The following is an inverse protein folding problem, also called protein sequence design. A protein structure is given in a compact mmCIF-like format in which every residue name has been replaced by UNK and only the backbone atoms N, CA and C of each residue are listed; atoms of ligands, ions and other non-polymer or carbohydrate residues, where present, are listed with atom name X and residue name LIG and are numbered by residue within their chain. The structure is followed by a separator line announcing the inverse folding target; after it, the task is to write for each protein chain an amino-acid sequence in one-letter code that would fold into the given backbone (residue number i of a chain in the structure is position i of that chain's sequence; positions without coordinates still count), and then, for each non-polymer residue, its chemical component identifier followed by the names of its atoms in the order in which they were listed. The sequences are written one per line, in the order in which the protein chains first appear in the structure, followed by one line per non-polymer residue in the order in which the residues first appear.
data_IF_027213240329
#
_entry.id   IF_027213240329
#
_cell.length_a   1.000
_cell.length_b   1.000
_cell.length_c   1.000
_cell.angle_alpha   90.00
_cell.angle_beta   90.00
_cell.angle_gamma   90.00
#
_symmetry.space_group_name_H-M   'P 1'
#
loop_
_entity.id
_entity.type
_entity.pdbx_description
1 polymer ?
#
# COMPACT_ATOMS: atom_id res chain seq x y z
N UNK A 1 21.01 -9.22 -25.68
CA UNK A 1 21.87 -10.12 -25.22
C UNK A 1 21.83 -10.52 -23.27
N UNK A 2 21.62 -12.17 -23.81
CA UNK A 2 21.21 -12.41 -22.13
C UNK A 2 22.46 -11.98 -21.50
N UNK A 3 22.52 -11.74 -20.45
CA UNK A 3 23.37 -11.40 -19.34
C UNK A 3 23.81 -12.31 -18.73
N UNK A 4 24.72 -13.30 -18.88
CA UNK A 4 25.17 -14.54 -18.00
C UNK A 4 25.43 -14.36 -16.65
N UNK A 5 24.71 -14.53 -15.67
CA UNK A 5 25.19 -15.24 -14.57
C UNK A 5 26.28 -15.29 -14.10
N UNK A 6 27.78 -14.39 -13.71
CA UNK A 6 28.50 -15.31 -12.79
C UNK A 6 28.63 -15.67 -11.89
N UNK A 7 28.99 -16.49 -11.91
CA UNK A 7 28.87 -17.41 -10.85
C UNK A 7 30.56 -18.42 -10.25
N UNK A 8 30.68 -17.71 -9.26
CA UNK A 8 31.92 -17.63 -8.48
C UNK A 8 32.26 -18.89 -7.37
N UNK A 9 30.70 -19.32 -6.92
CA UNK A 9 31.27 -20.67 -5.86
C UNK A 9 31.16 -21.76 -6.53
N UNK A 10 32.04 -22.33 -5.78
CA UNK A 10 32.44 -24.33 -5.99
C UNK A 10 30.44 -24.69 -5.82
N UNK A 11 29.40 -24.21 -4.98
CA UNK A 11 27.93 -25.11 -4.55
C UNK A 11 27.46 -24.08 -6.08
N UNK A 12 27.32 -22.83 -6.68
CA UNK A 12 26.77 -22.69 -7.83
C UNK A 12 27.78 -23.16 -8.89
N UNK A 13 28.69 -23.69 -8.71
CA UNK A 13 29.40 -24.14 -10.61
C UNK A 13 28.94 -26.09 -9.99
N UNK A 14 28.85 -26.56 -8.92
CA UNK A 14 28.26 -27.79 -9.02
C UNK A 14 26.69 -27.44 -9.27
N UNK A 15 26.11 -26.81 -8.98
CA UNK A 15 24.52 -26.72 -9.21
C UNK A 15 24.76 -26.86 -10.77
N UNK A 16 25.49 -25.57 -11.53
CA UNK A 16 25.50 -25.85 -12.96
C UNK A 16 26.08 -27.05 -13.63
N UNK A 17 26.93 -27.50 -12.96
CA UNK A 17 27.50 -28.79 -13.54
C UNK A 17 26.35 -30.42 -13.65
N UNK A 18 24.90 -30.16 -12.56
CA UNK A 18 24.20 -30.78 -12.14
C UNK A 18 23.01 -30.42 -12.63
N UNK A 19 22.84 -29.31 -13.15
CA UNK A 19 21.39 -28.68 -13.73
C UNK A 19 20.16 -28.41 -12.45
N UNK A 20 20.64 -28.34 -11.54
CA UNK A 20 20.41 -28.21 -10.08
C UNK A 20 19.14 -27.05 -9.86
N UNK A 21 17.98 -27.23 -9.60
CA UNK A 21 17.50 -25.73 -9.18
C UNK A 21 17.57 -25.52 -8.06
N UNK A 22 17.67 -24.16 -7.60
CA UNK A 22 18.18 -23.13 -6.47
C UNK A 22 16.84 -22.66 -6.05
N UNK A 23 16.70 -22.38 -4.85
CA UNK A 23 15.88 -21.81 -3.88
C UNK A 23 16.46 -20.57 -3.49
N UNK A 24 15.93 -19.21 -3.36
CA UNK A 24 16.29 -18.54 -2.30
C UNK A 24 15.88 -18.52 -1.09
N UNK A 25 16.01 -17.23 -0.43
CA UNK A 25 14.97 -16.95 0.81
C UNK A 25 13.64 -16.46 0.06
N UNK A 26 12.60 -16.51 0.94
CA UNK A 26 11.38 -15.70 0.40
C UNK A 26 11.49 -14.34 0.44
N UNK A 27 10.85 -13.45 -0.17
CA UNK A 27 10.63 -12.24 0.00
C UNK A 27 9.52 -11.75 0.11
N UNK A 28 9.42 -11.35 1.67
CA UNK A 28 8.27 -10.87 2.56
C UNK A 28 8.45 -9.59 3.03
N UNK A 29 7.58 -8.75 2.76
CA UNK A 29 7.39 -7.40 2.50
C UNK A 29 8.04 -6.91 4.43
N UNK A 30 8.37 -5.74 4.33
CA UNK A 30 9.02 -4.92 5.85
C UNK A 30 7.69 -4.26 6.21
N UNK A 31 7.46 -4.72 7.26
CA UNK A 31 6.45 -4.01 7.81
C UNK A 31 6.29 -2.47 8.19
N UNK A 32 7.81 -2.25 8.69
CA UNK A 32 7.89 -0.70 9.07
C UNK A 32 7.89 0.40 8.03
N UNK A 33 8.06 -0.01 6.55
CA UNK A 33 7.46 1.20 5.83
C UNK A 33 6.02 1.25 5.96
N UNK A 34 5.07 0.04 5.89
CA UNK A 34 3.64 0.40 6.01
C UNK A 34 3.16 1.27 7.44
N UNK A 35 3.51 0.87 8.74
CA UNK A 35 3.95 1.46 9.94
C UNK A 35 4.04 3.26 9.65
N UNK A 36 5.21 3.77 9.62
CA UNK A 36 5.62 5.07 9.19
C UNK A 36 4.56 5.66 8.50
N UNK A 37 4.64 5.14 7.39
CA UNK A 37 3.41 5.66 6.30
C UNK A 37 2.03 6.14 6.50
N UNK A 38 1.06 4.69 7.55
CA UNK A 38 0.36 4.97 8.11
C UNK A 38 0.10 6.25 9.07
N UNK A 39 1.66 6.19 10.05
CA UNK A 39 1.56 7.19 10.92
C UNK A 39 1.60 8.52 10.40
N UNK A 40 2.00 8.90 9.10
CA UNK A 40 2.30 10.13 8.60
C UNK A 40 0.83 10.12 8.37
N UNK A 41 -0.17 9.84 8.13
CA UNK A 41 -1.51 9.82 7.38
C UNK A 41 -2.08 9.79 8.61
N UNK A 42 -2.14 9.46 9.51
CA UNK A 42 -2.77 9.12 11.08
C UNK A 42 -2.41 10.70 11.54
N UNK A 43 -1.19 11.47 11.59
CA UNK A 43 -1.46 12.43 12.17
C UNK A 43 -1.70 13.32 11.28
N UNK A 44 -2.40 13.78 10.33
CA UNK A 44 -2.90 14.37 9.24
C UNK A 44 -4.30 14.48 9.83
N UNK A 45 -5.02 12.79 10.07
CA UNK A 45 -6.36 12.82 10.17
C UNK A 45 -6.65 13.29 11.50
N UNK A 46 -5.66 13.09 12.83
CA UNK A 46 -6.40 13.13 13.64
C UNK A 46 -6.18 15.05 13.94
N UNK A 47 -5.28 15.70 13.52
CA UNK A 47 -5.31 16.92 13.47
C UNK A 47 -6.50 17.67 12.40
N UNK A 48 -6.92 17.14 11.29
CA UNK A 48 -8.08 16.99 10.88
C UNK A 48 -9.27 17.01 11.58
N UNK A 49 -9.40 16.10 12.24
CA UNK A 49 -10.72 15.60 12.90
C UNK A 49 -10.50 16.32 14.66
N UNK A 50 -9.79 16.40 15.23
CA UNK A 50 -9.51 17.49 16.02
C UNK A 50 -10.28 19.17 15.84
N UNK A 51 -9.56 19.63 14.08
CA UNK A 51 -10.16 20.75 14.12
C UNK A 51 -11.78 20.85 13.90
N UNK A 52 -12.53 19.69 13.05
CA UNK A 52 -13.75 19.52 12.98
C UNK A 52 -14.46 19.49 14.95
N UNK A 53 -13.93 18.91 15.45
CA UNK A 53 -14.44 18.47 16.77
C UNK A 53 -14.71 19.96 17.28
N UNK A 54 -13.47 20.60 17.47
CA UNK A 54 -13.21 21.86 18.25
C UNK A 54 -14.19 23.15 17.38
N UNK A 55 -14.49 23.36 15.99
CA UNK A 55 -15.27 24.27 15.48
C UNK A 55 -16.93 23.49 15.56
N UNK A 56 -17.35 22.58 15.85
CA UNK A 56 -18.79 22.22 15.71
C UNK A 56 -18.78 21.40 17.50
N UNK A 57 -17.71 21.29 18.77
CA UNK A 57 -17.91 21.91 20.08
C UNK A 57 -18.68 23.46 20.06
N UNK A 58 -17.71 24.09 19.76
CA UNK A 58 -18.07 25.80 19.81
C UNK A 58 -19.02 26.06 19.46
N UNK A 59 -19.71 26.00 18.05
CA UNK A 59 -21.06 26.26 17.92
C UNK A 59 -22.29 25.54 18.54
N UNK A 60 -21.87 24.49 19.25
CA UNK A 60 -23.01 24.07 20.04
C UNK A 60 -22.91 24.48 20.92
N UNK A 61 -22.08 24.80 21.75
CA UNK A 61 -21.79 25.95 22.94
C UNK A 61 -22.78 26.78 22.68
N UNK A 62 -22.41 27.68 21.63
CA UNK A 62 -22.99 29.35 21.10
C UNK A 62 -24.99 28.93 20.59
N UNK A 63 -25.41 27.51 20.44
CA UNK A 63 -26.36 27.60 20.39
C UNK A 63 -27.15 27.28 21.59
N UNK A 64 -26.59 26.66 22.04
CA UNK A 64 -26.97 26.44 23.73
C UNK A 64 -27.68 27.58 24.43
N UNK A 65 -26.79 29.01 23.96
CA UNK A 65 -26.94 30.05 24.97
C UNK A 65 -27.39 31.22 24.18
N UNK A 66 -28.08 31.52 22.88
CA UNK A 66 -28.30 33.05 22.32
C UNK A 66 -29.50 32.36 20.92
N UNK A 67 -30.17 33.36 20.99
CA UNK A 67 -31.34 33.94 19.60
C UNK A 67 -30.19 34.35 18.66
N UNK A 68 -29.60 33.86 17.97
CA UNK A 68 -28.42 34.24 16.58
C UNK A 68 -29.13 34.55 15.86
N UNK A 69 -28.67 35.43 14.46
CA UNK A 69 -29.33 36.28 13.38
C UNK A 69 -29.13 35.17 12.22
N UNK A 70 -27.59 34.57 12.50
CA UNK A 70 -27.90 33.15 11.85
C UNK A 70 -28.04 32.03 11.82
N UNK A 71 -29.33 31.12 11.10
CA UNK A 71 -29.78 29.95 11.58
C UNK A 71 -28.08 28.61 11.47
N UNK A 72 -28.14 27.90 12.35
CA UNK A 72 -27.16 26.92 12.32
C UNK A 72 -27.18 26.33 11.33
N UNK A 73 -27.88 26.11 10.40
CA UNK A 73 -27.69 25.36 9.04
C UNK A 73 -26.69 26.25 8.25
N UNK A 74 -26.59 27.90 7.94
CA UNK A 74 -26.45 28.63 7.11
C UNK A 74 -24.45 28.59 7.97
N UNK A 75 -24.70 28.64 9.49
CA UNK A 75 -23.22 28.35 10.34
C UNK A 75 -22.21 27.29 9.73
N UNK A 76 -23.28 26.46 9.64
CA UNK A 76 -22.91 24.24 9.51
C UNK A 76 -21.98 24.73 8.03
N UNK A 77 -22.67 25.22 6.99
CA UNK A 77 -22.40 25.38 5.73
C UNK A 77 -21.43 25.96 5.45
N UNK A 78 -20.67 27.21 6.33
CA UNK A 78 -20.15 28.04 6.23
C UNK A 78 -18.50 27.41 6.69
N UNK A 79 -18.81 26.38 7.77
CA UNK A 79 -17.60 26.62 8.66
C UNK A 79 -16.98 24.85 7.82
N UNK A 80 -18.27 24.00 7.11
CA UNK A 80 -17.76 22.65 6.95
C UNK A 80 -17.17 23.22 5.40
N UNK A 81 -17.43 24.38 4.84
CA UNK A 81 -16.55 24.60 3.59
C UNK A 81 -15.18 25.34 3.73
N UNK A 82 -14.94 26.09 5.04
CA UNK A 82 -14.05 26.35 5.56
C UNK A 82 -12.94 25.23 5.77
N UNK A 83 -13.50 24.70 6.58
CA UNK A 83 -12.75 23.40 6.88
C UNK A 83 -12.37 22.42 5.56
N UNK A 84 -12.85 21.52 5.01
CA UNK A 84 -12.93 21.85 3.85
C UNK A 84 -11.38 21.76 2.83
N UNK A 85 -11.89 23.42 2.35
CA UNK A 85 -10.81 24.17 1.45
C UNK A 85 -9.12 24.39 2.46
N UNK A 86 -9.25 24.05 3.91
CA UNK A 86 -8.08 24.06 4.48
C UNK A 86 -7.08 22.66 4.82
N UNK A 87 -8.18 21.31 4.78
CA UNK A 87 -7.69 20.06 4.82
C UNK A 87 -7.25 19.98 3.55
N UNK A 88 -7.74 19.91 2.27
CA UNK A 88 -7.83 19.52 1.03
C UNK A 88 -6.67 20.41 0.43
N UNK A 89 -6.00 21.91 0.92
CA UNK A 89 -4.67 22.25 0.78
C UNK A 89 -3.77 21.58 1.55
N UNK A 90 -4.10 21.37 2.49
CA UNK A 90 -2.97 20.82 3.45
C UNK A 90 -2.50 18.94 3.17
N UNK A 91 -3.35 18.50 3.06
CA UNK A 91 -3.36 16.96 2.37
C UNK A 91 -2.93 17.11 0.91
N UNK A 92 -3.08 18.14 0.09
CA UNK A 92 -2.45 18.22 -1.45
C UNK A 92 -0.69 18.62 -0.88
N UNK A 93 -0.43 19.62 -0.24
CA UNK A 93 0.94 19.87 -0.01
C UNK A 93 2.30 19.17 0.73
N UNK A 94 1.32 17.94 1.77
CA UNK A 94 1.35 17.19 1.97
C UNK A 94 1.66 15.66 1.75
N UNK A 95 0.99 15.22 0.71
CA UNK A 95 0.96 14.36 -0.27
C UNK A 95 2.15 13.40 -0.92
N UNK A 96 2.52 14.52 -2.02
CA UNK A 96 3.82 14.31 -2.15
C UNK A 96 4.88 14.07 -1.65
N UNK A 97 5.31 14.67 -0.56
CA UNK A 97 6.39 14.39 0.42
C UNK A 97 6.15 13.05 0.82
N UNK A 98 4.99 12.67 2.11
CA UNK A 98 4.31 11.35 2.39
C UNK A 98 4.45 10.16 1.43
N UNK A 99 4.18 10.52 0.13
CA UNK A 99 4.21 9.40 -0.93
C UNK A 99 6.26 9.12 -1.36
N UNK A 100 6.41 9.87 -1.97
CA UNK A 100 7.86 9.68 -2.13
C UNK A 100 8.49 9.18 -1.05
N UNK A 101 8.69 9.22 0.13
CA UNK A 101 9.38 8.77 1.43
C UNK A 101 8.85 7.49 1.38
N UNK A 102 7.39 7.14 1.60
CA UNK A 102 6.86 5.71 1.27
C UNK A 102 7.51 4.86 0.87
N UNK A 103 7.54 5.36 -0.78
CA UNK A 103 7.77 4.32 -2.03
C UNK A 103 9.50 4.39 -1.64
N UNK A 104 10.19 5.44 -1.62
CA UNK A 104 11.44 5.50 -1.57
C UNK A 104 12.18 3.68 -0.35
N UNK A 105 11.35 3.94 0.97
CA UNK A 105 11.65 3.03 1.89
C UNK A 105 10.84 1.68 1.48
N UNK A 106 10.13 1.36 0.73
CA UNK A 106 9.58 0.13 0.55
C UNK A 106 10.44 -0.36 -0.80
N UNK A 107 10.78 0.68 -1.53
CA UNK A 107 11.94 -0.15 -2.68
C UNK A 107 13.76 -0.26 -2.16
N UNK A 108 13.89 0.45 -0.68
CA UNK A 108 14.98 0.13 -0.47
C UNK A 108 15.21 -1.01 0.64
N UNK A 109 13.75 -1.35 1.45
CA UNK A 109 13.52 -2.69 2.07
C UNK A 109 13.56 -3.39 1.07
N UNK A 110 12.41 -4.11 0.27
CA UNK A 110 12.74 -4.80 -0.86
C UNK A 110 13.85 -5.28 -1.39
N UNK A 111 14.74 -4.13 -1.82
CA UNK A 111 16.07 -4.60 -2.74
C UNK A 111 17.03 -5.20 -1.60
N UNK A 112 17.08 -4.65 -0.24
CA UNK A 112 17.72 -5.47 0.48
C UNK A 112 17.31 -6.63 0.89
N UNK A 113 15.85 -7.52 1.03
CA UNK A 113 15.38 -8.64 0.83
C UNK A 113 15.51 -9.31 -0.18
N UNK A 114 15.54 -8.70 -1.21
CA UNK A 114 16.08 -9.70 -2.38
C UNK A 114 17.72 -9.64 -2.27
N UNK A 115 18.60 -8.88 -2.56
CA UNK A 115 19.89 -9.49 -2.14
C UNK A 115 20.23 -10.06 -1.27
N UNK A 116 19.59 -9.93 -0.23
CA UNK A 116 19.98 -11.46 1.01
C UNK A 116 19.02 -13.06 0.37
N UNK A 117 18.37 -12.63 -0.18
CA UNK A 117 17.70 -13.86 -0.52
C UNK A 117 18.52 -14.53 -2.10
N UNK A 118 19.46 -13.62 -2.82
CA UNK A 118 20.17 -13.95 -3.81
C UNK A 118 21.67 -14.48 -3.55
N UNK A 119 22.08 -13.86 -2.46
CA UNK A 119 23.54 -14.37 -1.49
C UNK A 119 22.96 -15.43 -1.62
N UNK A 120 21.97 -16.23 -0.59
CA UNK A 120 21.79 -17.26 -0.03
C UNK A 120 21.29 -18.57 -1.22
N UNK A 121 20.66 -18.30 -2.47
CA UNK A 121 20.94 -18.88 -3.72
C UNK A 121 21.97 -19.15 -4.10
N UNK A 122 23.21 -18.42 -3.72
CA UNK A 122 24.36 -18.56 -4.89
C UNK A 122 25.25 -18.78 -3.68
N UNK A 123 25.20 -19.25 -2.63
CA UNK A 123 25.83 -19.58 -2.11
C UNK A 123 27.56 -19.05 -1.53
N UNK A 124 27.23 -17.41 -1.64
CA UNK A 124 27.96 -16.36 -1.67
C UNK A 124 28.49 -15.66 -3.34
N UNK A 125 27.58 -16.33 -3.62
CA UNK A 125 28.06 -15.35 -5.33
C UNK A 125 26.58 -14.13 -4.98
N UNK A 126 27.49 -12.84 -5.47
CA UNK A 126 26.95 -11.32 -5.41
C UNK A 126 26.12 -11.29 -6.34
N UNK A 127 25.02 -11.37 -7.19
CA UNK A 127 24.35 -11.42 -8.46
C UNK A 127 24.24 -10.24 -8.05
N UNK A 128 24.90 -8.97 -8.84
CA UNK A 128 24.71 -7.60 -8.96
C UNK A 128 23.37 -7.64 -9.64
N UNK A 129 22.27 -7.13 -8.83
CA UNK A 129 20.74 -6.59 -9.18
C UNK A 129 21.22 -5.23 -10.13
N UNK A 130 21.10 -5.19 -11.29
CA UNK A 130 21.01 -3.64 -11.85
C UNK A 130 20.39 -2.47 -10.36
N UNK A 131 21.46 -1.07 -10.45
CA UNK A 131 20.96 -0.38 -9.00
C UNK A 131 19.62 0.34 -9.67
N UNK A 132 19.19 0.67 -11.00
CA UNK A 132 17.69 1.28 -11.23
C UNK A 132 17.49 0.76 -12.91
N UNK A 133 16.92 -0.30 -13.23
CA UNK A 133 16.09 -0.93 -14.37
C UNK A 133 15.23 0.64 -14.89
N UNK A 134 15.19 0.41 -16.04
CA UNK A 134 14.06 1.77 -16.68
C UNK A 134 13.20 1.50 -16.55
N UNK A 135 12.52 0.05 -16.27
CA UNK A 135 11.12 -0.52 -15.37
C UNK A 135 10.54 -0.06 -14.60
N UNK A 136 11.79 -0.65 -13.71
CA UNK A 136 11.90 0.05 -12.41
C UNK A 136 11.36 0.98 -11.53
N UNK A 137 12.15 2.30 -12.44
CA UNK A 137 11.68 3.63 -12.39
C UNK A 137 10.11 3.83 -12.82
N UNK A 138 9.93 3.75 -13.93
CA UNK A 138 8.04 3.84 -14.10
C UNK A 138 7.39 2.84 -13.49
N UNK A 139 7.85 2.15 -12.82
CA UNK A 139 7.01 1.63 -11.45
C UNK A 139 6.62 2.62 -10.22
N UNK A 140 7.93 2.98 -9.98
CA UNK A 140 8.38 4.07 -9.07
C UNK A 140 7.61 5.11 -9.31
N UNK A 141 7.85 5.95 -9.93
CA UNK A 141 6.97 6.84 -10.26
C UNK A 141 5.31 6.69 -10.72
N UNK A 142 4.77 5.58 -10.98
CA UNK A 142 3.14 5.74 -11.56
C UNK A 142 3.20 4.86 -10.14
N UNK A 143 3.41 4.29 -8.82
CA UNK A 143 3.34 3.83 -7.11
C UNK A 143 3.23 5.06 -6.40
N UNK A 144 4.20 6.33 -6.85
CA UNK A 144 4.07 7.42 -6.10
C UNK A 144 2.87 8.31 -6.62
N UNK A 145 2.80 8.11 -7.28
CA UNK A 145 1.16 8.97 -7.83
C UNK A 145 0.20 8.29 -7.66
N UNK A 146 0.07 7.10 -7.69
CA UNK A 146 -1.03 6.49 -7.04
C UNK A 146 -1.28 6.44 -5.18
N UNK A 147 -0.38 6.34 -4.68
CA UNK A 147 -0.21 7.03 -3.67
C UNK A 147 -0.39 8.30 -2.98
N UNK A 148 -0.39 9.27 -3.80
CA UNK A 148 -0.62 10.86 -3.55
C UNK A 148 -2.37 10.72 -4.08
N UNK A 149 -2.67 10.21 -5.13
CA UNK A 149 -4.06 10.01 -5.08
C UNK A 149 -5.07 9.59 -3.90
N UNK A 150 -4.44 8.38 -3.42
CA UNK A 150 -4.61 7.98 -2.08
C UNK A 150 -5.04 8.68 -0.97
N UNK A 151 -3.90 9.29 -0.88
CA UNK A 151 -3.55 10.14 0.42
C UNK A 151 -4.63 11.51 -0.07
N UNK A 152 -4.97 12.17 -0.86
CA UNK A 152 -5.69 13.07 -1.06
C UNK A 152 -7.04 12.69 -1.05
N UNK A 153 -7.55 10.97 -1.18
CA UNK A 153 -8.84 10.85 -1.02
C UNK A 153 -9.49 10.70 0.35
N UNK A 154 -8.25 10.94 1.18
CA UNK A 154 -8.35 10.67 2.90
C UNK A 154 -9.46 12.07 2.64
N UNK A 155 -9.37 13.33 3.05
CA UNK A 155 -10.10 14.24 3.54
C UNK A 155 -11.48 14.27 2.37
N UNK A 156 -11.29 14.39 1.33
CA UNK A 156 -12.28 14.52 0.54
C UNK A 156 -13.40 13.37 0.61
N UNK A 157 -13.34 12.21 1.00
CA UNK A 157 -14.39 11.10 1.57
C UNK A 157 -14.82 11.18 3.23
N UNK A 158 -14.14 11.76 3.94
CA UNK A 158 -14.21 12.23 5.21
C UNK A 158 -15.44 13.50 5.22
N UNK A 159 -15.11 14.54 4.36
CA UNK A 159 -16.21 15.81 4.01
C UNK A 159 -17.40 15.39 3.26
N UNK A 160 -16.67 14.50 2.57
CA UNK A 160 -18.17 14.10 2.14
C UNK A 160 -19.58 13.34 2.66
N UNK A 161 -19.07 12.67 3.89
CA UNK A 161 -19.47 12.12 4.65
C UNK A 161 -19.87 13.20 5.64
N UNK A 162 -19.06 13.79 6.02
CA UNK A 162 -19.76 14.97 7.38
C UNK A 162 -20.88 15.80 6.68
N UNK A 163 -20.42 16.14 5.62
CA UNK A 163 -21.32 17.27 4.48
C UNK A 163 -22.85 16.00 4.69
N UNK A 164 -22.80 14.81 4.25
CA UNK A 164 -24.05 14.41 3.74
C UNK A 164 -24.82 14.51 5.71
N UNK A 165 -24.28 14.07 6.03
CA UNK A 165 -24.85 13.70 7.54
C UNK A 165 -25.16 15.16 8.26
N UNK A 166 -24.78 16.38 7.82
CA UNK A 166 -25.28 17.73 7.94
C UNK A 166 -26.15 18.03 7.20
N UNK A 167 -26.50 18.16 5.92
CA UNK A 167 -26.91 17.76 5.57
C UNK A 167 -28.73 17.43 6.10
N UNK A 168 -28.48 16.23 6.19
CA UNK A 168 -29.67 15.16 6.95
C UNK A 168 -30.15 15.81 7.81
N UNK A 169 -29.74 16.21 8.64
CA UNK A 169 -29.96 16.85 10.30
C UNK A 169 -30.52 17.77 9.91
N UNK A 170 -30.16 19.10 8.90
CA UNK A 170 -30.61 20.22 8.83
C UNK A 170 -31.87 19.90 8.07
N UNK A 171 -32.28 18.75 7.28
CA UNK A 171 -33.64 18.40 6.51
C UNK A 171 -34.33 18.25 7.38
N UNK A 172 -33.92 17.09 8.50
CA UNK A 172 -35.10 16.58 9.73
C UNK A 172 -35.08 17.60 11.00
N UNK A 173 -34.96 18.73 11.21
CA UNK A 173 -35.00 19.68 12.23
C UNK A 173 -34.54 18.48 13.34
N UNK A 174 -33.28 17.55 13.15
CA UNK A 174 -32.66 16.72 14.72
C UNK A 174 -31.65 17.60 14.89
N UNK A 175 -30.95 16.98 16.10
CA UNK A 175 -30.08 16.93 17.37
C UNK A 175 -29.02 17.94 16.60
N UNK A 176 -29.05 18.45 15.48
CA UNK A 176 -27.98 19.62 15.47
C UNK A 176 -26.70 19.14 15.34
N UNK A 177 -25.02 20.51 16.22
CA UNK A 177 -24.06 19.81 16.75
C UNK A 177 -23.46 18.80 17.34
N UNK A 178 -24.63 18.23 17.98
CA UNK A 178 -24.34 16.88 18.91
C UNK A 178 -24.25 15.82 17.93
N UNK A 179 -25.06 15.41 16.99
CA UNK A 179 -25.15 14.35 15.91
C UNK A 179 -23.74 14.68 15.02
N UNK A 180 -23.85 15.86 15.04
CA UNK A 180 -22.33 15.92 13.83
C UNK A 180 -21.41 15.83 14.70
N UNK A 181 -20.60 15.93 16.00
CA UNK A 181 -19.94 15.50 16.82
C UNK A 181 -19.43 13.94 16.86
N UNK A 182 -20.50 12.67 16.79
CA UNK A 182 -20.84 11.76 17.27
C UNK A 182 -20.26 10.96 15.81
N UNK A 183 -21.19 11.84 14.61
CA UNK A 183 -20.35 11.87 13.04
C UNK A 183 -19.17 11.70 13.01
N UNK A 184 -18.65 12.86 12.71
CA UNK A 184 -17.06 13.03 13.62
C UNK A 184 -16.20 12.38 13.80
N UNK A 185 -16.32 11.96 15.22
CA UNK A 185 -15.80 10.58 16.14
C UNK A 185 -15.80 9.36 14.92
N UNK A 186 -16.67 8.75 14.62
CA UNK A 186 -17.46 7.81 13.92
C UNK A 186 -16.12 7.88 12.71
N UNK A 187 -16.93 8.72 11.56
CA UNK A 187 -16.12 8.77 10.37
C UNK A 187 -14.70 8.95 10.65
N UNK A 188 -14.41 9.69 11.64
CA UNK A 188 -12.65 9.52 12.33
C UNK A 188 -11.83 8.52 12.19
N UNK A 189 -12.45 7.41 12.88
CA UNK A 189 -12.33 6.16 13.56
C UNK A 189 -12.36 5.11 12.30
N UNK A 190 -13.16 5.47 11.36
CA UNK A 190 -13.09 4.39 9.88
C UNK A 190 -12.57 4.87 8.71
N UNK A 191 -11.96 6.10 8.81
CA UNK A 191 -10.44 6.92 8.13
C UNK A 191 -9.73 6.52 8.51
N UNK A 192 -9.07 6.01 9.65
CA UNK A 192 -8.10 5.90 10.62
C UNK A 192 -7.72 3.87 9.94
N UNK A 193 -8.92 3.65 10.24
CA UNK A 193 -9.45 2.17 9.92
C UNK A 193 -8.91 1.82 8.17
N UNK A 194 -9.19 3.19 7.14
CA UNK A 194 -8.84 2.87 5.71
C UNK A 194 -7.54 3.04 5.68
N UNK A 195 -6.90 4.16 6.10
CA UNK A 195 -5.43 4.36 6.34
C UNK A 195 -4.33 3.38 6.55
N UNK A 196 -4.74 2.78 7.45
CA UNK A 196 -3.94 1.53 7.61
C UNK A 196 -3.95 0.88 7.09
N UNK A 197 -5.72 0.42 5.93
CA UNK A 197 -5.56 -0.56 5.27
C UNK A 197 -4.43 -0.34 3.87
N UNK A 198 -4.89 1.53 3.63
CA UNK A 198 -3.69 1.52 2.43
C UNK A 198 -2.60 1.41 2.80
N UNK A 199 -2.47 1.22 3.65
CA UNK A 199 -0.29 1.41 4.02
C UNK A 199 0.08 0.24 3.74
N UNK A 200 -0.60 -1.06 4.39
CA UNK A 200 -0.80 -2.36 4.65
C UNK A 200 -0.57 -2.80 3.01
N UNK A 201 -2.02 -2.62 2.22
CA UNK A 201 -2.20 -2.73 0.79
C UNK A 201 -0.84 -2.36 -0.39
N UNK A 202 -0.44 -1.53 -0.48
CA UNK A 202 0.27 -0.73 -0.56
C UNK A 202 2.10 -0.90 -0.42
N UNK A 203 2.40 -1.28 0.36
CA UNK A 203 3.38 -1.77 0.65
C UNK A 203 3.68 -2.90 0.66
N UNK A 204 2.67 -4.18 0.05
CA UNK A 204 2.64 -5.03 -0.24
C UNK A 204 2.37 -5.26 -2.26
N UNK A 205 1.75 -4.23 -2.56
CA UNK A 205 2.02 -4.09 -4.06
C UNK A 205 3.20 -3.70 -4.43
N UNK A 206 3.80 -2.29 -3.94
CA UNK A 206 5.49 -1.84 -4.19
C UNK A 206 6.42 -2.84 -4.19
N UNK A 207 5.98 -3.75 -3.38
CA UNK A 207 7.15 -4.83 -2.70
C UNK A 207 7.10 -5.33 -3.46
N UNK A 208 5.68 -6.15 -4.16
CA UNK A 208 5.87 -7.06 -5.36
C UNK A 208 6.61 -6.54 -6.45
N UNK A 209 5.75 -5.34 -7.12
CA UNK A 209 6.22 -4.99 -8.35
C UNK A 209 7.65 -4.09 -8.46
N UNK A 210 7.87 -4.43 -7.45
CA UNK A 210 10.11 -3.79 -7.31
C UNK A 210 10.66 -4.99 -7.77
N UNK A 211 10.15 -6.09 -6.66
CA UNK A 211 10.87 -7.53 -6.79
C UNK A 211 10.99 -7.90 -8.10
N UNK A 212 9.47 -8.21 -8.93
CA UNK A 212 9.65 -8.52 -10.20
C UNK A 212 10.46 -7.84 -10.81
N UNK A 213 11.00 -6.46 -10.98
CA UNK A 213 11.60 -6.08 -12.43
C UNK A 213 13.16 -6.22 -11.93
N UNK A 214 13.48 -6.12 -10.48
CA UNK A 214 14.48 -6.67 -10.12
C UNK A 214 14.82 -8.06 -10.29
N UNK A 215 14.16 -9.06 -10.12
CA UNK A 215 14.51 -10.41 -10.39
C UNK A 215 14.53 -10.44 -11.74
N UNK A 216 13.50 -10.14 -12.88
CA UNK A 216 13.68 -9.90 -14.62
C UNK A 216 14.86 -9.51 -15.40
N UNK A 217 15.56 -8.06 -13.95
CA UNK A 217 16.93 -7.57 -14.72
C UNK A 217 18.08 -8.17 -14.50
N UNK A 218 17.81 -8.87 -13.50
CA UNK A 218 19.06 -10.12 -13.12
C UNK A 218 18.72 -11.15 -13.64
N UNK A 219 18.07 -11.77 -14.47
CA UNK A 219 17.81 -12.84 -15.23
C UNK A 219 16.91 -13.88 -14.49
N UNK A 220 16.19 -13.85 -13.78
CA UNK A 220 15.70 -14.47 -13.01
C UNK A 220 13.65 -14.72 -12.86
N UNK A 221 13.42 -15.76 -13.95
CA UNK A 221 12.55 -16.72 -14.44
C UNK A 221 11.43 -16.95 -13.46
N UNK A 222 12.27 -17.84 -12.99
CA UNK A 222 11.09 -18.75 -12.09
C UNK A 222 10.75 -18.32 -10.60
N UNK A 223 9.63 -18.61 -10.06
CA UNK A 223 9.97 -18.21 -8.35
C UNK A 223 8.62 -19.10 -8.00
N UNK A 224 8.52 -19.80 -6.58
CA UNK A 224 7.82 -20.35 -5.83
C UNK A 224 6.86 -19.55 -5.20
N UNK A 225 5.57 -19.51 -5.39
CA UNK A 225 4.41 -19.14 -4.66
C UNK A 225 4.33 -19.37 -3.28
N UNK A 226 3.96 -18.78 -2.50
CA UNK A 226 4.26 -18.78 -1.22
C UNK A 226 2.65 -18.18 -0.50
N UNK A 227 1.88 -19.00 0.31
CA UNK A 227 0.35 -18.62 0.57
C UNK A 227 0.62 -18.54 2.63
N UNK A 228 0.41 -17.30 2.97
CA UNK A 228 0.39 -17.05 4.12
C UNK A 228 -1.30 -17.02 5.18
N UNK A 229 -0.62 -17.97 5.97
CA UNK A 229 -1.65 -18.45 7.13
C UNK A 229 -2.15 -17.53 7.53
N UNK A 230 -1.67 -16.31 7.54
CA UNK A 230 -2.18 -14.75 8.21
C UNK A 230 -3.58 -14.42 7.59
N UNK A 231 -4.07 -15.03 6.87
CA UNK A 231 -5.40 -14.15 6.15
C UNK A 231 -7.11 -15.17 6.89
N UNK A 232 -7.72 -14.05 7.59
CA UNK A 232 -9.07 -14.74 7.98
C UNK A 232 -9.75 -15.61 6.86
N UNK A 233 -9.83 -15.05 6.07
CA UNK A 233 -10.62 -15.55 4.35
C UNK A 233 -9.29 -16.10 3.55
N UNK A 234 -8.74 -17.26 2.98
CA UNK A 234 -8.06 -17.26 2.11
C UNK A 234 -8.76 -17.75 1.39
N UNK A 235 -8.09 -16.95 -0.24
CA UNK A 235 -8.80 -17.39 -0.90
C UNK A 235 -8.14 -18.90 -1.86
N UNK A 236 -9.29 -19.97 -2.50
CA UNK A 236 -8.65 -21.17 -2.16
C UNK A 236 -7.74 -21.33 -3.55
N UNK A 237 -8.06 -20.70 -4.57
CA UNK A 237 -7.29 -20.33 -5.21
C UNK A 237 -5.83 -20.25 -5.26
N UNK A 238 -5.55 -19.00 -4.08
CA UNK A 238 -4.67 -19.33 -3.91
C UNK A 238 -3.66 -20.14 -2.72
N UNK A 239 -4.57 -20.82 -2.08
CA UNK A 239 -4.13 -22.20 -1.31
C UNK A 239 -3.42 -23.23 -2.62
N UNK A 240 -4.21 -23.51 -3.15
CA UNK A 240 -4.01 -24.55 -4.41
C UNK A 240 -2.31 -23.59 -5.22
N UNK A 241 -2.13 -22.27 -5.29
CA UNK A 241 -0.71 -22.21 -5.58
C UNK A 241 0.59 -22.20 -4.84
N UNK A 242 -0.19 -22.68 -3.74
CA UNK A 242 1.51 -22.79 -2.16
C UNK A 242 2.23 -24.11 -2.72
N UNK A 243 3.48 -23.33 -2.83
CA UNK A 243 4.53 -24.76 -2.90
C UNK A 243 4.39 -24.28 -4.35
N UNK A 244 3.89 -24.14 -5.80
CA UNK A 244 4.27 -23.95 -7.06
C UNK A 244 4.85 -23.19 -7.22
N UNK A 245 5.48 -23.30 -8.61
CA UNK A 245 6.52 -22.81 -9.40
C UNK A 245 5.64 -21.73 -10.62
N UNK A 246 6.18 -20.82 -10.81
CA UNK A 246 5.36 -20.55 -12.13
C UNK A 246 6.84 -19.05 -12.45
N UNK A 247 6.41 -19.05 -13.81
CA UNK A 247 7.21 -18.08 -14.54
C UNK A 247 6.84 -16.31 -14.07
N UNK A 248 7.95 -16.04 -14.13
CA UNK A 248 7.56 -14.58 -14.23
C UNK A 248 6.82 -13.59 -14.99
N UNK A 249 7.41 -14.46 -16.53
CA UNK A 249 6.52 -13.69 -17.97
C UNK A 249 5.47 -14.52 -18.23
N UNK A 250 4.61 -15.36 -17.66
CA UNK A 250 3.46 -16.29 -17.63
C UNK A 250 3.02 -16.14 -15.98
N UNK A 251 2.66 -15.27 -15.49
CA UNK A 251 2.21 -15.89 -13.99
C UNK A 251 0.86 -16.47 -14.00
N UNK A 252 0.50 -17.41 -12.92
CA UNK A 252 -0.53 -18.00 -12.66
C UNK A 252 -1.79 -16.53 -12.34
N UNK A 253 -3.21 -17.73 -12.76
CA UNK A 253 -4.31 -17.20 -12.80
C UNK A 253 -4.32 -16.66 -10.70
N UNK A 254 -4.70 -14.98 -10.76
CA UNK A 254 -4.88 -14.76 -8.88
C UNK A 254 -6.17 -14.41 -8.86
N UNK A 255 -7.37 -14.40 -9.61
CA UNK A 255 -8.83 -13.94 -9.88
C UNK A 255 -9.79 -15.08 -10.36
N UNK A 256 -9.96 -15.78 -9.99
CA UNK A 256 -10.68 -17.32 -10.76
C UNK A 256 -12.20 -16.48 -11.56
N UNK A 257 -12.61 -15.53 -11.38
CA UNK A 257 -13.92 -14.98 -11.44
C UNK A 257 -13.58 -13.86 -12.47
N UNK A 258 -12.35 -12.53 -12.72
CA UNK A 258 -11.94 -12.17 -13.47
C UNK A 258 -11.07 -12.86 -14.68
N UNK A 259 -10.48 -14.04 -14.36
CA UNK A 259 -9.31 -14.30 -15.02
C UNK A 259 -7.83 -13.93 -14.89
N UNK A 260 -8.00 -13.19 -14.21
CA UNK A 260 -6.81 -12.15 -13.63
C UNK A 260 -5.67 -12.93 -13.68
N UNK A 261 -4.22 -12.70 -14.23
CA UNK A 261 -2.66 -13.46 -14.13
C UNK A 261 -2.16 -12.23 -13.16
N UNK A 262 -1.60 -12.71 -12.25
CA UNK A 262 -0.99 -11.34 -11.82
C UNK A 262 0.24 -12.55 -10.59
N UNK A 263 0.60 -11.63 -9.52
CA UNK A 263 1.79 -11.97 -8.43
C UNK A 263 1.40 -12.25 -7.09
N UNK A 264 2.07 -12.56 -6.52
CA UNK A 264 1.76 -12.49 -5.26
C UNK A 264 1.93 -11.15 -4.45
N UNK A 265 0.60 -10.79 -3.62
CA UNK A 265 0.80 -9.52 -3.25
C UNK A 265 0.13 -8.86 -3.85
N UNK A 266 -0.46 -8.67 -4.95
CA UNK A 266 -1.05 -7.68 -6.36
C UNK A 266 -2.23 -7.85 -5.84
N UNK A 267 -3.42 -8.69 -5.00
CA UNK A 267 -4.82 -8.68 -4.95
C UNK A 267 -4.69 -7.44 -3.90
N UNK A 268 -5.81 -7.21 -3.61
CA UNK A 268 -6.24 -6.49 -2.28
C UNK A 268 -6.20 -7.67 -1.48
N UNK A 269 -5.63 -7.25 -0.38
CA UNK A 269 -5.67 -7.79 0.87
C UNK A 269 -4.74 -9.71 0.77
N UNK A 270 -4.59 -9.31 -0.03
CA UNK A 270 -3.48 -11.02 -0.55
C UNK A 270 -1.89 -10.85 0.59
N UNK A 271 -1.91 -11.37 1.38
CA UNK A 271 -0.75 -11.90 1.65
C UNK A 271 0.27 -12.59 1.21
N UNK A 272 0.27 -13.32 0.46
CA UNK A 272 1.08 -14.35 -0.54
C UNK A 272 2.37 -13.65 -0.36
N UNK A 273 3.60 -14.57 -0.75
CA UNK A 273 4.63 -13.92 -1.14
C UNK A 273 5.22 -15.02 -1.73
N UNK A 274 6.68 -14.91 -2.56
CA UNK A 274 7.46 -15.68 -3.44
C UNK A 274 8.82 -15.83 -2.66
N UNK A 275 9.50 -17.00 -3.51
CA UNK A 275 10.61 -17.52 -3.37
C UNK A 275 11.42 -17.26 -4.80
N UNK A 276 12.63 -16.67 -4.83
CA UNK A 276 13.06 -16.81 -6.27
C UNK A 276 13.47 -17.70 -6.35
N UNK A 277 13.38 -18.65 -7.69
CA UNK A 277 14.64 -19.99 -8.20
C UNK A 277 15.07 -19.86 -9.64
N UNK A 278 16.48 -20.24 -9.08
CA UNK A 278 17.19 -20.58 -10.29
C UNK A 278 17.21 -22.00 -10.90
N UNK A 279 16.89 -21.82 -12.40
CA UNK A 279 16.94 -23.39 -13.09
C UNK A 279 18.43 -23.41 -13.93
N UNK A 280 19.08 -24.01 -13.46
CA UNK A 280 19.96 -24.17 -14.19
C UNK A 280 20.48 -25.46 -15.33
N UNK A 281 18.96 -26.01 -15.24
CA UNK A 281 18.77 -26.49 -16.53
C UNK A 281 17.93 -26.58 -17.71
N UNK A 282 17.45 -25.48 -17.84
CA UNK A 282 17.13 -24.81 -18.95
C UNK A 282 18.11 -23.64 -19.56
N UNK A 283 18.64 -24.39 -20.95
CA UNK A 283 19.10 -22.81 -21.61
C UNK A 283 18.13 -21.63 -21.51
N UNK A 284 18.75 -20.63 -21.40
CA UNK A 284 18.28 -19.68 -21.11
C UNK A 284 18.72 -18.63 -22.08
#
# INVERSE_FOLDING_TARGET
MSRRIRVRTKRAQWAISRQAVMKGKPLQYSVAPASRYQGDMSRLINAMIKDYEKVFSELNDDFEGFTMDASFASQTRIWLNRLKRKWDKIFKQKSTEIADKFVSQVDIGAKRNLDDSLKQLSGGITIKTPAMPEALKDKIIASTAENVSLIKSIPLQFHQRIESVALRSIRQGGEGAKMLLEEIRHTGSVTEKRANFIAVDQTRKITTAVNYERMKSAGIRKAVWHHSAGSAEPRELHLRLDGEVFDLDNPPVIDERTGERGLPGQLPNCKCFWTPVIDFGEET
#
